data_IF_954049373872
#
_entry.id   IF_954049373872
#
_cell.length_a   1.000
_cell.length_b   1.000
_cell.length_c   1.000
_cell.angle_alpha   90.00
_cell.angle_beta   90.00
_cell.angle_gamma   90.00
#
_symmetry.space_group_name_H-M   'P 1'
#
loop_
_entity.id
_entity.type
_entity.pdbx_description
1 polymer ?
#
# COMPACT_ATOMS: atom_id res chain seq x y z
N UNK A 1 -6.70 31.16 -84.38
CA UNK A 1 -6.04 30.06 -83.75
C UNK A 1 -6.16 29.09 -82.32
N UNK A 2 -6.67 27.81 -82.05
CA UNK A 2 -7.11 27.05 -82.81
C UNK A 2 -7.81 25.97 -81.78
N UNK A 3 -9.09 25.88 -82.11
CA UNK A 3 -9.76 24.83 -81.01
C UNK A 3 -9.47 23.31 -81.12
N UNK A 4 -9.71 22.35 -80.50
CA UNK A 4 -9.83 21.03 -80.75
C UNK A 4 -9.77 20.04 -79.22
N UNK A 5 -10.15 19.14 -78.87
CA UNK A 5 -11.16 17.87 -78.83
C UNK A 5 -10.75 17.13 -78.00
N UNK A 6 -11.15 16.74 -76.57
CA UNK A 6 -12.01 15.61 -76.42
C UNK A 6 -11.66 14.12 -77.02
N UNK A 7 -11.54 13.83 -75.97
CA UNK A 7 -12.13 12.39 -75.93
C UNK A 7 -10.44 10.68 -75.53
N UNK A 8 -10.59 10.36 -74.67
CA UNK A 8 -10.81 8.80 -74.17
C UNK A 8 -10.38 7.92 -73.07
N UNK A 9 -10.51 7.44 -71.82
CA UNK A 9 -11.67 6.37 -71.78
C UNK A 9 -10.53 5.02 -71.44
N UNK A 10 -10.64 4.53 -70.47
CA UNK A 10 -10.65 3.30 -69.81
C UNK A 10 -9.10 2.94 -69.65
N UNK A 11 -9.05 2.26 -68.40
CA UNK A 11 -9.22 0.69 -67.92
C UNK A 11 -9.15 0.74 -66.21
N UNK A 12 -9.77 -0.10 -66.18
CA UNK A 12 -9.82 -1.38 -64.55
C UNK A 12 -8.56 -1.78 -64.42
N UNK A 13 -8.14 -1.35 -63.48
CA UNK A 13 -7.65 -3.13 -62.93
C UNK A 13 -7.59 -3.07 -61.37
N UNK A 14 -8.56 -4.23 -60.85
CA UNK A 14 -8.82 -4.97 -59.59
C UNK A 14 -6.94 -6.04 -59.35
N UNK A 15 -7.23 -5.86 -57.84
CA UNK A 15 -6.31 -6.88 -57.58
C UNK A 15 -5.48 -6.81 -56.56
N UNK A 16 -5.34 -6.89 -55.65
CA UNK A 16 -6.04 -7.84 -54.14
C UNK A 16 -5.09 -8.07 -52.79
N UNK A 17 -5.80 -8.20 -52.34
CA UNK A 17 -5.51 -8.89 -50.48
C UNK A 17 -4.18 -8.35 -50.01
N UNK A 18 -3.70 -7.80 -49.15
CA UNK A 18 -3.49 -7.58 -47.77
C UNK A 18 -4.32 -7.21 -46.19
N UNK A 19 -4.56 -8.69 -45.79
CA UNK A 19 -5.51 -8.93 -44.82
C UNK A 19 -3.83 -8.60 -43.75
N UNK A 20 -3.76 -7.56 -43.16
CA UNK A 20 -2.53 -7.70 -42.11
C UNK A 20 -3.69 -7.87 -40.30
N UNK A 21 -3.92 -8.82 -40.04
CA UNK A 21 -3.85 -9.37 -38.73
C UNK A 21 -2.91 -8.69 -37.95
N UNK A 22 -2.81 -8.06 -37.58
CA UNK A 22 -1.92 -7.33 -36.38
C UNK A 22 -2.62 -8.09 -34.91
N UNK A 23 -1.66 -9.72 -34.62
CA UNK A 23 -1.77 -9.84 -33.26
C UNK A 23 -1.35 -8.82 -32.29
N UNK A 24 -2.04 -8.04 -31.19
CA UNK A 24 -1.84 -7.49 -30.36
C UNK A 24 -2.09 -8.35 -29.26
N UNK A 25 -0.92 -9.02 -28.55
CA UNK A 25 -0.41 -10.07 -27.37
C UNK A 25 -0.49 -8.15 -26.66
N UNK A 26 -0.84 -7.95 -25.69
CA UNK A 26 -0.94 -6.50 -24.74
C UNK A 26 -0.61 -7.81 -24.05
N UNK A 27 0.79 -7.41 -23.43
CA UNK A 27 1.41 -8.88 -22.44
C UNK A 27 1.70 -7.25 -21.42
N UNK A 28 0.87 -7.22 -20.39
CA UNK A 28 1.04 -7.15 -19.24
C UNK A 28 1.82 -7.48 -18.34
N UNK A 29 2.90 -6.26 -17.61
CA UNK A 29 4.13 -6.97 -17.07
C UNK A 29 3.91 -7.12 -15.61
N UNK A 30 3.88 -8.15 -14.89
CA UNK A 30 3.74 -7.43 -13.72
C UNK A 30 5.53 -7.80 -12.83
N UNK A 31 5.80 -6.71 -12.28
CA UNK A 31 7.18 -6.91 -11.66
C UNK A 31 6.89 -6.99 -9.96
N UNK A 32 6.98 -8.15 -9.13
CA UNK A 32 6.52 -8.05 -8.07
C UNK A 32 8.42 -8.20 -7.26
N UNK A 33 8.98 -7.05 -6.73
CA UNK A 33 10.33 -6.84 -5.80
C UNK A 33 10.22 -7.90 -4.91
N UNK A 34 10.19 -8.89 -4.53
CA UNK A 34 10.22 -9.55 -3.04
C UNK A 34 11.65 -9.50 -2.69
N UNK A 35 11.76 -8.62 -1.49
CA UNK A 35 13.17 -8.87 -0.34
C UNK A 35 13.12 -10.48 -0.46
N UNK A 36 14.32 -11.44 -0.65
CA UNK A 36 14.38 -12.44 0.02
C UNK A 36 15.28 -12.27 1.29
N UNK A 37 14.84 -12.07 2.19
CA UNK A 37 15.01 -12.50 3.66
C UNK A 37 16.02 -13.95 3.57
N UNK A 38 16.70 -13.92 3.76
CA UNK A 38 17.79 -15.11 4.22
C UNK A 38 17.43 -16.19 5.62
N UNK A 39 16.90 -16.79 5.96
CA UNK A 39 16.80 -17.79 7.01
C UNK A 39 16.43 -19.07 6.91
N UNK A 40 17.30 -19.87 6.77
CA UNK A 40 17.76 -21.53 6.48
C UNK A 40 16.94 -21.93 7.59
N UNK A 41 15.76 -22.97 7.85
CA UNK A 41 16.12 -24.50 8.47
C UNK A 41 14.67 -25.19 7.98
N UNK A 42 15.11 -26.32 7.68
CA UNK A 42 14.83 -27.54 7.66
C UNK A 42 13.68 -27.81 8.71
N UNK A 43 12.63 -28.35 8.34
CA UNK A 43 11.83 -29.52 8.74
C UNK A 43 11.00 -30.52 8.01
N UNK A 44 11.48 -31.69 7.88
CA UNK A 44 10.10 -32.70 7.08
C UNK A 44 8.79 -32.84 6.84
N UNK A 45 8.59 -33.54 6.07
CA UNK A 45 7.16 -33.89 5.71
C UNK A 45 7.09 -34.82 6.07
N UNK A 46 5.67 -34.66 6.49
CA UNK A 46 4.78 -36.48 7.54
C UNK A 46 3.46 -35.38 6.68
N UNK A 47 2.68 -35.52 6.18
CA UNK A 47 1.08 -35.75 6.42
C UNK A 47 0.47 -37.11 6.19
N UNK A 48 -0.27 -37.18 7.47
CA UNK A 48 -1.57 -38.53 7.45
C UNK A 48 -2.90 -37.59 8.25
N UNK A 49 -3.60 -37.41 7.23
CA UNK A 49 -5.30 -37.78 7.93
C UNK A 49 -5.57 -38.04 9.54
N UNK A 50 -6.28 -36.71 10.11
CA UNK A 50 -7.89 -37.72 10.42
C UNK A 50 -8.97 -36.72 10.81
N UNK A 51 -10.35 -36.85 10.31
CA UNK A 51 -11.59 -36.42 10.80
C UNK A 51 -12.20 -36.45 11.91
N UNK A 52 -12.54 -35.21 11.78
CA UNK A 52 -14.33 -35.17 12.37
C UNK A 52 -14.55 -35.88 14.10
N UNK A 53 -14.98 -35.19 14.99
CA UNK A 53 -16.24 -35.29 15.75
C UNK A 53 -16.39 -34.18 16.44
N UNK A 54 -18.22 -33.78 16.36
CA UNK A 54 -18.52 -33.02 17.33
C UNK A 54 -19.24 -34.19 18.61
N UNK A 55 -19.60 -33.53 19.78
CA UNK A 55 -20.46 -33.94 20.77
C UNK A 55 -20.93 -33.26 21.89
N UNK A 56 -22.09 -32.81 22.57
CA UNK A 56 -22.77 -31.81 23.51
C UNK A 56 -22.40 -32.99 24.78
N UNK A 57 -22.61 -31.70 26.03
CA UNK A 57 -23.05 -32.14 26.96
C UNK A 57 -23.01 -31.18 28.42
N UNK A 58 -23.64 -30.20 28.59
CA UNK A 58 -24.55 -30.12 29.46
C UNK A 58 -24.15 -30.48 31.49
N UNK A 59 -24.49 -29.20 31.87
CA UNK A 59 -24.89 -29.01 33.21
C UNK A 59 -24.31 -29.72 34.66
N UNK A 60 -23.26 -29.17 35.32
CA UNK A 60 -24.42 -28.96 36.59
C UNK A 60 -24.03 -27.45 37.39
N UNK A 61 -24.67 -27.38 37.98
CA UNK A 61 -24.35 -25.84 39.27
C UNK A 61 -24.11 -26.42 40.52
N UNK A 62 -23.93 -25.63 41.45
CA UNK A 62 -23.94 -25.66 43.09
C UNK A 62 -23.13 -25.20 43.39
N UNK A 63 -23.09 -23.92 44.68
CA UNK A 63 -22.70 -23.50 46.18
C UNK A 63 -21.68 -23.18 46.77
N UNK A 64 -21.21 -22.05 47.09
CA UNK A 64 -20.90 -21.28 47.76
C UNK A 64 -20.79 -21.86 49.53
N UNK A 65 -19.80 -21.87 50.00
CA UNK A 65 -19.66 -20.65 50.99
C UNK A 65 -18.48 -19.97 51.48
N UNK A 66 -19.38 -18.38 51.90
CA UNK A 66 -19.00 -17.66 53.27
C UNK A 66 -17.71 -17.98 53.96
N UNK A 67 -17.16 -16.15 54.02
CA UNK A 67 -16.01 -16.28 55.60
C UNK A 67 -16.07 -16.50 56.87
N UNK A 68 -15.27 -15.95 57.35
CA UNK A 68 -14.88 -15.20 58.41
C UNK A 68 -14.01 -14.20 58.51
N UNK A 69 -14.25 -13.52 59.56
CA UNK A 69 -13.58 -12.45 59.85
C UNK A 69 -11.84 -12.58 61.37
N UNK A 70 -11.37 -11.04 61.02
CA UNK A 70 -11.30 -10.78 62.50
C UNK A 70 -10.40 -11.21 63.54
N UNK A 71 -8.80 -10.74 63.36
CA UNK A 71 -7.98 -10.26 64.64
C UNK A 71 -7.21 -9.43 64.48
N UNK A 72 -6.83 -8.23 65.16
CA UNK A 72 -5.76 -7.69 65.32
C UNK A 72 -5.42 -7.79 67.17
N UNK A 73 -4.29 -7.87 67.67
CA UNK A 73 -4.03 -7.13 68.30
C UNK A 73 -2.72 -5.47 68.28
N UNK A 74 -2.73 -4.93 69.64
CA UNK A 74 -1.65 -3.70 69.43
C UNK A 74 -0.26 -4.59 70.35
N UNK A 75 0.59 -3.03 69.91
CA UNK A 75 2.00 -2.77 70.30
C UNK A 75 2.40 -3.21 71.58
N UNK A 76 3.57 -3.66 71.97
CA UNK A 76 4.58 -3.06 73.19
C UNK A 76 5.88 -2.44 72.51
N UNK A 77 6.24 -1.19 72.26
CA UNK A 77 7.89 -1.00 72.61
C UNK A 77 8.89 -2.23 73.50
N UNK A 78 9.58 -2.12 73.10
CA UNK A 78 11.43 -2.03 74.12
C UNK A 78 12.18 -1.88 73.02
N UNK A 79 13.85 -1.23 73.72
CA UNK A 79 14.63 -0.50 72.94
C UNK A 79 15.57 -1.47 73.03
N UNK A 80 16.84 -1.53 72.23
CA UNK A 80 18.37 -1.45 72.46
C UNK A 80 19.26 -1.85 71.32
N UNK A 81 20.02 -0.96 71.03
CA UNK A 81 21.22 -0.98 69.92
C UNK A 81 21.45 -1.63 69.05
N UNK A 82 22.18 -1.20 67.87
CA UNK A 82 23.43 -0.78 67.06
C UNK A 82 23.77 -2.34 66.76
N UNK A 83 24.09 -2.87 65.39
CA UNK A 83 24.83 -3.34 64.61
C UNK A 83 24.23 -2.47 63.20
N UNK A 84 25.59 -1.77 62.54
CA UNK A 84 25.48 -1.32 61.04
C UNK A 84 25.83 -2.27 60.01
N UNK A 85 25.29 -2.84 58.94
CA UNK A 85 25.95 -2.82 57.47
C UNK A 85 24.71 -2.73 56.53
N UNK A 86 25.39 -2.16 55.00
CA UNK A 86 24.98 -2.09 53.71
C UNK A 86 23.50 -2.02 53.62
N UNK A 87 23.21 -0.76 53.77
CA UNK A 87 22.27 0.00 52.62
C UNK A 87 23.06 0.17 51.20
N UNK A 88 22.73 0.32 50.32
CA UNK A 88 23.05 0.30 48.92
C UNK A 88 23.91 -0.21 47.98
N UNK A 89 23.20 -1.32 47.14
CA UNK A 89 23.50 -1.77 46.19
C UNK A 89 21.96 -2.53 45.62
N UNK A 90 20.89 -2.75 45.92
CA UNK A 90 19.97 -2.94 45.41
C UNK A 90 18.98 -2.71 44.16
N UNK A 91 19.22 -1.37 43.43
CA UNK A 91 17.80 -0.60 42.89
C UNK A 91 18.35 -0.30 41.63
N UNK A 92 19.33 -1.34 41.14
CA UNK A 92 19.80 -1.23 39.52
C UNK A 92 19.74 -2.18 38.89
N UNK A 93 19.13 -3.00 39.28
CA UNK A 93 18.92 -4.43 38.89
C UNK A 93 17.38 -4.41 38.70
N UNK A 94 16.74 -3.97 39.41
CA UNK A 94 15.45 -3.82 39.04
C UNK A 94 14.80 -2.92 38.34
N UNK A 95 15.84 -1.73 37.73
CA UNK A 95 14.63 -0.90 36.77
C UNK A 95 15.54 -1.75 34.89
N UNK A 96 16.07 -2.15 34.78
CA UNK A 96 17.00 -2.96 33.72
C UNK A 96 15.94 -3.31 33.45
N UNK A 97 15.84 -4.93 34.94
CA UNK A 97 14.42 -5.31 34.59
C UNK A 97 12.60 -5.45 34.33
N UNK A 98 12.65 -4.03 34.71
CA UNK A 98 11.48 -3.50 34.40
C UNK A 98 11.36 -2.61 33.10
N UNK A 99 12.37 -2.32 32.73
CA UNK A 99 12.44 -1.49 31.50
C UNK A 99 11.98 -2.79 30.77
N UNK A 100 12.80 -3.61 30.44
CA UNK A 100 12.94 -4.88 29.65
C UNK A 100 11.03 -5.39 29.41
N UNK A 101 10.53 -5.34 30.72
CA UNK A 101 9.08 -5.97 31.15
C UNK A 101 8.22 -4.80 30.31
N UNK A 102 7.97 -3.68 30.72
CA UNK A 102 7.56 -2.52 29.92
C UNK A 102 7.50 -2.75 28.49
N UNK A 103 8.98 -3.17 28.18
CA UNK A 103 9.33 -3.01 26.57
C UNK A 103 8.44 -4.31 25.62
N UNK A 104 8.42 -5.37 26.38
CA UNK A 104 7.86 -6.72 26.10
C UNK A 104 5.92 -6.44 26.01
N UNK A 105 5.44 -6.04 27.25
CA UNK A 105 4.39 -5.59 27.24
C UNK A 105 3.66 -4.27 26.23
N UNK A 106 4.71 -3.37 26.12
CA UNK A 106 4.48 -2.76 24.55
C UNK A 106 3.97 -3.73 23.52
N UNK A 107 5.11 -4.05 23.06
CA UNK A 107 5.05 -5.56 22.00
C UNK A 107 4.12 -6.27 21.80
N UNK A 108 4.01 -6.76 23.03
CA UNK A 108 2.42 -7.28 23.44
C UNK A 108 1.36 -6.94 23.03
N UNK A 109 1.04 -5.56 23.61
CA UNK A 109 0.17 -4.50 23.27
C UNK A 109 -0.19 -4.32 21.70
N UNK A 110 1.01 -3.99 20.99
CA UNK A 110 1.16 -3.67 19.41
C UNK A 110 0.93 -4.32 18.78
N UNK A 111 1.27 -5.89 19.24
CA UNK A 111 0.39 -7.25 18.33
C UNK A 111 -0.63 -7.40 18.62
N UNK A 112 -1.51 -7.13 19.50
CA UNK A 112 -2.85 -7.10 19.98
C UNK A 112 -3.60 -6.12 19.13
N UNK A 113 -3.24 -4.80 19.00
CA UNK A 113 -4.19 -3.82 18.71
C UNK A 113 -4.17 -4.53 17.01
N UNK A 114 -5.64 -3.84 16.94
CA UNK A 114 -6.26 -4.42 15.27
C UNK A 114 -5.96 -3.49 14.41
N UNK A 115 -5.12 -3.22 13.32
CA UNK A 115 -4.57 -2.40 12.75
C UNK A 115 -5.41 -2.31 11.53
N UNK A 116 -6.02 -1.19 11.09
CA UNK A 116 -6.67 -0.64 9.59
C UNK A 116 -5.65 -1.42 8.42
N UNK A 117 -6.53 -2.01 7.81
CA UNK A 117 -5.84 -2.23 6.64
C UNK A 117 -5.43 -1.13 5.62
N UNK A 118 -4.34 -1.23 5.16
CA UNK A 118 -4.41 0.37 3.98
C UNK A 118 -4.14 -0.45 3.05
N UNK A 119 -4.54 -0.53 1.43
CA UNK A 119 -4.11 -0.90 0.24
C UNK A 119 -3.70 1.09 -0.18
N UNK A 120 -2.63 1.29 -1.21
CA UNK A 120 -2.22 2.08 -1.87
C UNK A 120 -2.00 2.07 -3.41
N UNK A 121 -2.34 3.02 -3.95
CA UNK A 121 -2.39 2.98 -5.37
C UNK A 121 -2.15 4.23 -6.19
N UNK A 122 -0.95 4.24 -7.21
CA UNK A 122 -0.35 5.26 -7.34
C UNK A 122 -0.55 5.34 -8.87
N UNK A 123 -0.93 6.61 -9.39
CA UNK A 123 -0.72 7.08 -10.24
C UNK A 123 0.05 7.84 -10.73
N UNK A 124 1.26 6.89 -11.28
CA UNK A 124 2.80 7.36 -10.95
C UNK A 124 3.09 9.00 -12.06
N UNK A 125 2.57 9.13 -13.34
CA UNK A 125 2.50 10.18 -14.09
C UNK A 125 1.82 11.24 -13.14
N UNK A 126 0.64 11.37 -12.43
CA UNK A 126 0.13 12.32 -11.73
C UNK A 126 1.00 12.68 -10.73
N UNK A 127 1.41 11.72 -10.36
CA UNK A 127 2.76 12.13 -8.67
C UNK A 127 3.53 12.95 -9.48
N UNK A 128 4.36 12.03 -10.36
CA UNK A 128 5.67 12.56 -10.96
C UNK A 128 5.47 14.10 -11.58
N UNK A 129 4.26 14.32 -12.13
CA UNK A 129 4.38 15.28 -12.83
C UNK A 129 3.59 16.53 -12.09
N UNK A 130 2.73 16.38 -10.81
CA UNK A 130 2.55 16.90 -9.80
C UNK A 130 3.99 17.96 -8.88
N UNK A 131 4.87 17.31 -8.93
CA UNK A 131 5.89 17.81 -8.24
C UNK A 131 6.34 18.90 -8.71
N UNK A 132 6.59 20.10 -8.56
CA UNK A 132 7.36 21.34 -8.81
C UNK A 132 8.96 20.63 -9.42
N UNK A 133 9.24 20.95 -10.43
CA UNK A 133 10.43 20.38 -10.53
C UNK A 133 11.50 21.74 -10.29
N UNK A 134 10.81 22.65 -10.08
CA UNK A 134 12.17 24.06 -9.95
C UNK A 134 12.64 24.07 -8.63
N UNK A 135 12.29 23.30 -7.55
CA UNK A 135 13.17 23.15 -6.58
C UNK A 135 13.98 22.35 -6.21
N UNK A 136 14.30 21.16 -7.27
CA UNK A 136 14.85 20.10 -7.31
C UNK A 136 14.65 18.96 -6.55
N UNK A 137 13.21 19.17 -6.00
CA UNK A 137 13.09 17.98 -4.75
C UNK A 137 12.64 17.13 -5.58
N UNK A 138 13.06 15.82 -5.64
CA UNK A 138 13.05 14.56 -5.79
C UNK A 138 12.35 13.72 -4.38
N UNK A 139 11.65 12.73 -4.49
CA UNK A 139 10.72 12.19 -3.57
C UNK A 139 11.00 10.58 -3.69
N UNK A 140 11.35 10.72 -2.31
CA UNK A 140 11.62 9.01 -1.92
C UNK A 140 10.36 7.95 -1.72
N UNK A 141 10.21 7.12 -2.44
CA UNK A 141 9.13 6.46 -2.35
C UNK A 141 9.34 5.67 -1.38
N UNK A 142 10.62 4.94 -0.85
CA UNK A 142 10.43 4.49 0.54
C UNK A 142 9.41 5.24 1.99
N UNK A 143 10.03 6.84 2.34
CA UNK A 143 9.36 7.45 3.07
C UNK A 143 8.07 8.18 2.36
N UNK A 144 7.77 7.87 1.64
CA UNK A 144 6.61 8.06 0.61
C UNK A 144 5.29 6.63 1.08
N UNK A 145 6.24 5.65 1.02
CA UNK A 145 5.17 4.47 1.42
C UNK A 145 4.74 4.60 3.00
N UNK A 146 6.01 4.93 3.82
CA UNK A 146 5.65 4.37 4.74
C UNK A 146 4.92 5.71 5.74
N UNK A 147 4.92 6.94 5.15
CA UNK A 147 4.21 8.28 5.13
C UNK A 147 2.68 7.67 5.39
N UNK A 148 2.06 7.29 4.01
CA UNK A 148 0.85 6.74 3.79
C UNK A 148 0.58 5.07 4.67
N UNK A 149 1.09 4.82 4.65
CA UNK A 149 1.29 3.56 5.83
C UNK A 149 0.96 3.79 7.00
N UNK A 150 1.81 4.94 7.66
CA UNK A 150 1.49 5.19 8.91
C UNK A 150 1.70 4.22 10.18
N UNK A 151 0.42 4.17 10.78
CA UNK A 151 0.49 2.78 12.26
C UNK A 151 -0.19 1.64 11.12
N UNK A 152 -0.81 2.20 10.41
CA UNK A 152 -2.06 0.60 9.54
C UNK A 152 -0.83 -0.65 8.84
N UNK A 153 -1.65 -1.13 8.75
CA UNK A 153 -1.30 -2.74 8.48
C UNK A 153 -1.33 -2.39 6.20
N UNK A 154 -0.13 -2.14 5.65
CA UNK A 154 -0.27 -2.55 4.64
C UNK A 154 -0.41 -3.86 3.88
N UNK A 155 -1.48 -4.12 3.05
CA UNK A 155 -1.66 -5.03 2.73
C UNK A 155 -1.48 -5.09 0.97
N UNK A 156 -1.06 -4.08 0.81
CA UNK A 156 -0.65 -4.14 -0.70
C UNK A 156 -0.46 -2.22 -1.50
N UNK A 157 0.83 -2.23 -1.58
CA UNK A 157 1.27 -0.72 -2.57
C UNK A 157 1.22 -1.46 -4.07
N UNK A 158 0.47 -0.50 -5.09
CA UNK A 158 0.29 -0.79 -6.27
C UNK A 158 1.15 0.41 -7.17
N UNK A 159 2.17 0.69 -7.57
CA UNK A 159 2.52 1.38 -8.53
C UNK A 159 2.39 1.40 -10.26
N UNK A 160 1.40 2.37 -10.91
CA UNK A 160 1.00 2.22 -12.27
C UNK A 160 1.97 3.10 -12.92
N UNK A 161 2.57 2.25 -14.29
CA UNK A 161 3.95 3.22 -14.34
C UNK A 161 3.87 2.50 -16.11
N UNK A 162 3.14 3.85 -16.59
CA UNK A 162 3.99 3.64 -18.58
C UNK A 162 5.51 3.80 -18.68
N UNK A 163 5.15 2.76 -19.71
CA UNK A 163 6.35 2.16 -20.12
C UNK A 163 6.48 2.39 -21.73
N UNK A 164 7.79 2.21 -22.27
CA UNK A 164 8.03 2.68 -23.32
C UNK A 164 8.95 1.46 -24.27
N UNK A 165 7.98 0.57 -25.17
CA UNK A 165 8.45 -0.95 -25.21
C UNK A 165 9.57 -0.59 -25.95
N UNK A 166 9.28 -0.19 -26.98
CA UNK A 166 10.58 0.19 -28.26
C UNK A 166 11.71 0.82 -27.23
N UNK A 167 12.02 1.23 -26.38
CA UNK A 167 13.29 1.48 -25.47
C UNK A 167 14.80 0.31 -25.38
N UNK A 168 15.58 1.25 -25.93
CA UNK A 168 16.91 0.63 -25.51
C UNK A 168 17.51 0.82 -24.15
N UNK A 169 16.60 1.29 -23.35
CA UNK A 169 16.68 1.45 -21.75
C UNK A 169 15.92 -0.02 -20.93
N UNK A 170 16.67 -0.15 -20.14
CA UNK A 170 16.18 -1.14 -19.27
C UNK A 170 15.08 -0.84 -18.48
N UNK A 171 14.13 -1.86 -18.69
CA UNK A 171 12.69 -1.56 -17.67
C UNK A 171 12.74 -0.78 -16.24
N UNK A 172 13.62 -0.88 -15.98
CA UNK A 172 14.07 -1.07 -14.42
C UNK A 172 14.93 0.46 -13.76
N UNK A 173 15.03 0.79 -15.38
CA UNK A 173 16.04 2.32 -15.36
C UNK A 173 15.10 3.43 -15.96
N UNK A 174 13.73 2.84 -16.52
CA UNK A 174 12.90 3.84 -17.32
C UNK A 174 12.22 4.73 -16.01
N UNK A 175 11.63 5.93 -16.69
CA UNK A 175 11.54 6.97 -15.88
C UNK A 175 10.23 6.75 -14.29
N UNK A 176 9.35 6.11 -15.38
CA UNK A 176 8.22 6.21 -14.28
C UNK A 176 8.13 4.29 -13.43
N UNK A 177 9.43 3.50 -13.94
CA UNK A 177 9.69 2.79 -13.06
C UNK A 177 11.05 2.27 -11.97
N UNK A 178 12.29 2.87 -12.37
CA UNK A 178 13.04 3.72 -11.42
C UNK A 178 13.06 3.74 -10.16
N UNK A 179 11.88 5.11 -9.66
CA UNK A 179 11.93 5.43 -8.51
C UNK A 179 11.11 4.29 -7.34
N UNK A 180 10.75 3.26 -8.23
CA UNK A 180 10.27 1.80 -7.26
C UNK A 180 10.47 1.13 -6.68
N UNK A 181 11.92 0.50 -7.69
CA UNK A 181 12.43 -0.76 -8.20
C UNK A 181 13.17 -1.32 -6.32
N UNK A 182 13.86 0.04 -5.81
CA UNK A 182 14.34 -0.60 -4.39
C UNK A 182 12.75 -0.51 -3.33
N UNK A 183 11.99 -0.31 -3.25
CA UNK A 183 10.99 -0.16 -2.41
C UNK A 183 9.77 -1.09 -2.87
N UNK A 184 9.09 -1.31 -1.58
CA UNK A 184 7.86 -2.42 -1.38
C UNK A 184 6.80 -2.30 -2.51
N UNK A 185 6.71 -1.41 -3.36
CA UNK A 185 5.82 -1.77 -4.31
C UNK A 185 5.41 -3.01 -5.28
N UNK A 186 4.25 -3.00 -5.41
CA UNK A 186 4.17 -4.10 -6.88
C UNK A 186 4.03 -2.85 -7.86
N UNK A 187 4.90 -2.86 -8.67
CA UNK A 187 4.78 -2.09 -10.45
C UNK A 187 4.23 -2.82 -11.62
N UNK A 188 2.96 -1.77 -11.82
CA UNK A 188 1.96 -2.50 -13.14
C UNK A 188 2.68 -1.57 -14.28
N UNK A 189 3.11 -2.26 -14.90
CA UNK A 189 3.60 -1.64 -16.44
C UNK A 189 2.36 -1.52 -17.67
N UNK A 190 2.50 -0.79 -18.16
CA UNK A 190 1.71 -0.47 -19.94
C UNK A 190 2.64 -0.08 -20.70
N UNK A 191 2.45 -0.37 -22.18
CA UNK A 191 3.35 0.50 -23.14
C UNK A 191 2.38 1.33 -23.61
N UNK A 192 3.61 2.58 -23.62
CA UNK A 192 2.41 3.76 -24.11
C UNK A 192 2.58 3.65 -25.70
N UNK A 193 0.80 4.06 -25.94
CA UNK A 193 0.83 4.04 -27.73
C UNK A 193 1.21 5.26 -28.26
N UNK A 194 1.64 5.22 -29.67
CA UNK A 194 2.00 6.46 -29.91
C UNK A 194 0.89 6.67 -31.28
N UNK A 195 0.17 7.08 -31.14
CA UNK A 195 -0.79 7.38 -32.21
C UNK A 195 -0.23 8.56 -33.44
N UNK A 196 -1.39 8.09 -34.49
CA UNK A 196 -0.85 8.94 -35.86
C UNK A 196 -0.42 10.47 -35.88
N UNK A 197 -1.44 10.90 -35.16
CA UNK A 197 -1.43 12.44 -35.13
C UNK A 197 -0.21 13.03 -33.63
N UNK A 198 0.75 11.60 -33.36
CA UNK A 198 1.64 12.53 -32.86
C UNK A 198 1.57 12.55 -31.08
N UNK A 199 0.58 12.58 -30.92
CA UNK A 199 -0.11 11.98 -29.51
C UNK A 199 0.28 11.10 -28.79
N UNK A 200 1.07 10.45 -27.69
CA UNK A 200 1.25 9.65 -26.91
C UNK A 200 0.50 9.30 -25.38
N UNK A 201 -0.37 8.03 -25.85
CA UNK A 201 -1.30 8.09 -24.73
C UNK A 201 -1.03 6.27 -23.80
N UNK A 202 -0.68 6.61 -22.72
CA UNK A 202 -0.33 5.03 -21.79
C UNK A 202 -0.89 5.59 -20.45
N UNK A 203 -2.29 5.68 -20.45
CA UNK A 203 -2.88 5.47 -18.68
C UNK A 203 -2.89 4.39 -18.66
N UNK A 204 -3.23 4.02 -16.96
CA UNK A 204 -3.53 2.84 -16.10
C UNK A 204 -4.56 3.08 -15.54
N UNK A 205 -5.54 4.04 -15.82
CA UNK A 205 -6.49 4.46 -14.97
C UNK A 205 -7.50 3.15 -14.61
N UNK A 206 -7.69 2.55 -16.13
CA UNK A 206 -8.73 1.59 -15.94
C UNK A 206 -8.25 0.35 -14.85
N UNK A 207 -7.25 0.12 -15.40
CA UNK A 207 -6.58 -0.65 -14.05
C UNK A 207 -6.31 -1.13 -12.69
N UNK A 208 -5.84 0.26 -12.49
CA UNK A 208 -5.46 1.22 -11.33
C UNK A 208 -7.18 1.10 -10.58
N UNK A 209 -8.36 1.73 -11.50
CA UNK A 209 -9.69 1.72 -10.64
C UNK A 209 -9.77 0.51 -10.50
N UNK A 210 -9.88 -0.82 -11.65
CA UNK A 210 -10.45 -2.32 -11.50
C UNK A 210 -9.32 -2.85 -10.00
N UNK A 211 -8.45 -2.54 -10.00
CA UNK A 211 -7.40 -3.54 -8.99
C UNK A 211 -8.20 -2.52 -7.89
N UNK A 212 -8.03 -1.69 -7.57
CA UNK A 212 -8.94 -0.74 -6.27
C UNK A 212 -10.12 -0.95 -6.10
N UNK A 213 -10.97 -1.53 -6.83
CA UNK A 213 -12.43 -2.10 -6.67
C UNK A 213 -11.93 -3.40 -6.47
N UNK A 214 -11.47 -4.22 -6.68
CA UNK A 214 -11.04 -5.83 -6.49
C UNK A 214 -11.06 -5.74 -4.88
N UNK A 215 -9.92 -4.99 -4.73
CA UNK A 215 -9.06 -5.07 -3.64
C UNK A 215 -9.85 -4.24 -2.47
N UNK A 216 -10.98 -3.84 -2.65
CA UNK A 216 -11.82 -2.40 -1.95
C UNK A 216 -12.14 -3.89 -0.30
N UNK A 217 -12.79 -4.96 -0.64
CA UNK A 217 -13.31 -5.93 0.39
C UNK A 217 -12.47 -6.44 1.63
N UNK A 218 -11.13 -6.16 1.30
CA UNK A 218 -10.05 -6.71 2.13
C UNK A 218 -9.26 -5.73 2.54
N UNK A 219 -9.96 -4.17 2.48
CA UNK A 219 -9.30 -3.23 2.77
C UNK A 219 -9.93 -2.47 4.03
N UNK A 220 -9.43 -1.72 4.97
CA UNK A 220 -10.34 -0.89 5.57
C UNK A 220 -10.44 0.47 5.09
N UNK A 221 -9.06 0.85 4.36
CA UNK A 221 -8.35 2.65 3.73
C UNK A 221 -7.71 2.07 2.87
N UNK A 222 -8.23 2.86 1.66
CA UNK A 222 -7.47 2.90 0.71
C UNK A 222 -7.41 4.19 -0.09
N UNK A 223 -5.67 3.95 -0.62
CA UNK A 223 -4.76 5.70 -0.61
C UNK A 223 -4.83 5.75 -2.06
N UNK A 224 -5.17 6.68 -2.43
CA UNK A 224 -5.36 6.71 -3.82
C UNK A 224 -4.12 8.24 -3.94
N UNK A 225 -3.19 7.75 -4.55
CA UNK A 225 -2.23 8.76 -5.18
C UNK A 225 -2.34 9.52 -6.78
N UNK A 226 -3.56 10.00 -6.64
CA UNK A 226 -3.79 10.88 -7.96
C UNK A 226 -4.57 12.21 -7.42
N UNK A 227 -4.77 13.15 -8.39
CA UNK A 227 -5.40 13.96 -8.37
C UNK A 227 -6.55 14.48 -9.36
N UNK A 228 -6.43 13.28 -10.21
CA UNK A 228 -7.55 13.41 -11.11
C UNK A 228 -8.98 13.53 -11.32
N UNK A 229 -9.63 13.48 -11.68
CA UNK A 229 -11.36 13.50 -11.30
C UNK A 229 -11.63 12.52 -12.11
N UNK A 230 -11.11 12.06 -13.68
CA UNK A 230 -11.86 10.75 -13.56
C UNK A 230 -11.96 9.57 -12.56
N UNK A 231 -11.19 9.19 -11.34
CA UNK A 231 -11.08 8.27 -10.30
C UNK A 231 -12.15 8.76 -9.54
N UNK A 232 -13.36 9.81 -9.57
CA UNK A 232 -14.40 10.45 -8.36
C UNK A 232 -15.78 9.37 -8.21
N UNK A 233 -15.60 8.51 -9.41
CA UNK A 233 -16.75 7.08 -9.55
C UNK A 233 -15.82 6.21 -8.90
N UNK A 234 -14.99 5.81 -9.05
CA UNK A 234 -14.17 4.74 -8.31
C UNK A 234 -14.13 4.99 -6.90
N UNK A 235 -14.08 6.12 -6.54
CA UNK A 235 -14.08 6.54 -4.74
C UNK A 235 -14.98 6.46 -4.35
N UNK A 236 -16.42 7.15 -5.17
CA UNK A 236 -17.85 7.00 -4.71
C UNK A 236 -17.98 5.85 -4.32
N UNK A 237 -17.89 4.57 -5.03
CA UNK A 237 -18.01 3.29 -5.28
C UNK A 237 -17.25 2.48 -3.91
N UNK A 238 -15.95 2.73 -3.79
CA UNK A 238 -15.36 2.25 -2.77
C UNK A 238 -16.05 2.72 -1.11
N UNK A 239 -16.56 3.93 -0.93
CA UNK A 239 -17.09 4.55 -0.05
C UNK A 239 -18.05 3.83 0.25
N UNK A 240 -19.16 3.40 -0.79
CA UNK A 240 -20.60 2.90 -1.01
C UNK A 240 -20.16 1.15 0.11
N UNK A 241 -18.75 0.61 -0.38
CA UNK A 241 -18.59 -0.61 0.08
C UNK A 241 -18.14 -0.07 1.89
N UNK A 242 -18.16 0.68 2.12
CA UNK A 242 -17.85 1.19 3.83
C UNK A 242 -16.09 1.29 3.99
N UNK A 243 -15.65 1.38 2.73
CA UNK A 243 -14.05 1.93 2.87
C UNK A 243 -14.10 3.49 2.67
N UNK A 244 -12.85 3.64 3.56
CA UNK A 244 -12.39 5.13 3.85
C UNK A 244 -11.30 5.39 2.53
N UNK A 245 -11.48 6.17 1.62
CA UNK A 245 -10.91 6.41 0.87
C UNK A 245 -10.20 7.75 0.83
N UNK A 246 -8.66 8.07 1.21
CA UNK A 246 -7.58 8.91 1.35
C UNK A 246 -7.19 9.42 0.07
N UNK A 247 -7.27 10.78 -0.16
CA UNK A 247 -6.58 11.18 -1.59
C UNK A 247 -5.26 11.52 -1.50
N UNK A 248 -4.33 11.46 -1.54
CA UNK A 248 -2.94 12.14 -1.45
C UNK A 248 -2.29 12.67 -3.28
N UNK A 249 -2.21 13.80 -3.31
CA UNK A 249 -1.40 14.34 -4.14
C UNK A 249 -0.89 15.87 -4.31
N UNK A 250 -0.38 16.34 -5.35
CA UNK A 250 -0.16 17.80 -5.08
C UNK A 250 -1.23 19.07 -5.69
N UNK A 251 -1.48 19.79 -5.10
CA UNK A 251 -2.77 20.42 -4.95
C UNK A 251 -2.84 20.88 -6.03
N UNK A 252 -1.51 21.36 -6.49
CA UNK A 252 -1.69 22.22 -8.62
C UNK A 252 -2.30 20.78 -9.59
N UNK A 253 -1.82 19.47 -9.08
CA UNK A 253 -2.07 18.49 -10.04
C UNK A 253 -3.65 18.05 -9.53
N UNK A 254 -4.46 18.70 -8.86
CA UNK A 254 -5.33 18.19 -8.14
C UNK A 254 -6.71 18.89 -8.43
N UNK A 255 -7.53 17.79 -9.16
CA UNK A 255 -9.40 18.76 -9.01
C UNK A 255 -9.61 18.77 -7.78
N UNK A 256 -10.66 19.93 -8.14
CA UNK A 256 -11.51 20.43 -6.63
C UNK A 256 -12.87 19.49 -6.43
N UNK A 257 -13.22 18.91 -7.37
CA UNK A 257 -13.95 17.51 -7.04
C UNK A 257 -13.54 16.48 -6.64
N UNK A 258 -12.77 16.09 -6.51
CA UNK A 258 -11.88 14.84 -5.76
C UNK A 258 -11.04 15.11 -4.40
N UNK A 259 -10.45 16.20 -4.26
CA UNK A 259 -10.56 17.14 -2.77
C UNK A 259 -12.14 16.33 -2.11
N UNK A 260 -13.32 17.03 -2.42
CA UNK A 260 -14.67 17.56 -2.04
C UNK A 260 -15.45 15.80 -1.41
N UNK A 261 -14.96 14.92 -2.70
CA UNK A 261 -15.30 13.27 -2.55
C UNK A 261 -14.40 12.49 -1.29
N UNK A 262 -13.20 12.61 -1.43
CA UNK A 262 -12.20 12.14 -0.75
C UNK A 262 -12.72 12.49 0.77
N UNK A 263 -12.87 11.40 1.37
CA UNK A 263 -12.81 11.19 3.46
C UNK A 263 -11.99 12.22 3.71
N UNK A 264 -10.26 12.03 3.27
CA UNK A 264 -9.64 12.72 3.66
C UNK A 264 -8.40 13.03 2.16
N UNK A 265 -7.86 14.36 2.55
CA UNK A 265 -6.93 15.09 1.45
C UNK A 265 -5.63 15.04 1.84
N UNK A 266 -4.68 14.53 1.44
CA UNK A 266 -3.68 14.93 1.59
C UNK A 266 -2.63 15.50 1.03
N UNK A 267 -2.14 16.88 1.28
CA UNK A 267 -1.58 17.65 0.10
C UNK A 267 -0.01 17.36 0.49
N UNK A 268 0.65 16.85 0.01
CA UNK A 268 2.17 16.07 -0.34
C UNK A 268 2.64 17.45 -0.30
N UNK A 269 2.43 18.58 -0.91
CA UNK A 269 3.32 19.56 -0.81
C UNK A 269 3.84 20.54 0.40
N UNK A 270 2.90 20.06 1.63
CA UNK A 270 3.20 20.20 2.93
C UNK A 270 3.80 19.20 3.59
N UNK A 271 4.05 17.89 3.11
CA UNK A 271 4.97 16.83 3.67
C UNK A 271 6.14 16.91 2.70
N UNK A 272 6.65 17.73 1.88
CA UNK A 272 8.01 17.35 1.67
C UNK A 272 8.76 16.85 2.15
N UNK A 273 9.21 17.85 3.90
CA UNK A 273 10.12 17.60 4.36
C UNK A 273 10.17 15.82 4.88
N UNK A 274 9.33 15.15 4.77
CA UNK A 274 9.18 13.69 4.99
C UNK A 274 9.35 13.01 4.19
N UNK A 275 9.11 12.98 2.93
CA UNK A 275 8.96 12.53 1.67
C UNK A 275 10.16 12.90 0.76
N UNK A 276 11.10 14.02 0.81
CA UNK A 276 11.95 13.56 0.11
C UNK A 276 13.44 12.97 0.49
N UNK A 277 14.19 12.66 -0.95
CA UNK A 277 15.18 12.24 -1.07
C UNK A 277 16.56 12.35 0.34
#
# INVERSE_FOLDING_TARGET
MTNRKVNHVNEINKNENEESVENESSSNNVIQVRKKSATTESVDNNSKDLKQNESKSANKSVKKPRTPANNKPKQKKESKKEKSTSGDIKTNLDIEELVNQVNILKKSLDASVIKQKVGIFLDVPNLLYGVDVDDGTEIDMGNLLALLAKDRELVRATAYSPIVDDSDEPLQEQRFVKPFVAHNYRIVTKPMKRFSDGSVKGNLDIELVVDMITMSDRLDVIVLVSGDADFLKAIQYAQSKGIKVEVASFPKSTSVELKAVADEYLDLSKLYNKIQA
#
